data_IF_579538777623
#
_entry.id   IF_579538777623
#
_cell.length_a   1.000
_cell.length_b   1.000
_cell.length_c   1.000
_cell.angle_alpha   90.00
_cell.angle_beta   90.00
_cell.angle_gamma   90.00
#
_symmetry.space_group_name_H-M   'P 1'
#
loop_
_entity.id
_entity.type
_entity.pdbx_description
1 polymer ?
#
# COMPACT_ATOMS: atom_id res chain seq x y z
N UNK A 1 -8.14 6.79 -2.33
CA UNK A 1 -7.42 6.99 -1.61
C UNK A 1 -8.38 6.79 -0.46
N UNK A 2 -8.21 5.75 0.37
CA UNK A 2 -9.28 5.47 1.32
C UNK A 2 -8.78 6.21 3.24
N UNK A 3 -7.94 6.51 3.54
CA UNK A 3 -7.72 7.03 4.18
C UNK A 3 -6.91 8.78 3.98
N UNK A 4 -7.46 9.67 4.81
CA UNK A 4 -7.12 10.90 3.79
C UNK A 4 -5.34 11.14 4.21
N UNK A 5 -4.69 10.88 4.81
CA UNK A 5 -3.30 10.96 5.20
C UNK A 5 -2.91 9.81 6.14
N UNK A 6 -2.31 8.80 5.66
CA UNK A 6 -0.96 8.00 6.81
C UNK A 6 0.03 8.98 6.14
N UNK A 7 1.40 8.71 7.61
CA UNK A 7 2.55 9.83 7.34
C UNK A 7 3.74 8.97 6.59
N UNK A 8 3.81 9.66 5.48
CA UNK A 8 5.10 8.74 4.53
C UNK A 8 4.18 7.90 3.66
N UNK A 9 2.72 7.20 3.70
CA UNK A 9 2.50 6.86 2.91
C UNK A 9 0.92 6.77 2.16
N UNK A 10 0.87 6.51 0.35
CA UNK A 10 -0.30 6.42 0.18
C UNK A 10 -1.13 5.32 -0.90
N UNK A 11 -1.87 4.44 -0.11
CA UNK A 11 -2.66 3.65 -1.19
C UNK A 11 -3.85 4.19 -1.78
N UNK A 12 -3.30 3.12 -2.95
CA UNK A 12 -4.01 3.27 -4.51
C UNK A 12 -5.03 2.18 -4.49
N UNK A 13 -6.26 2.25 -4.31
CA UNK A 13 -6.96 0.94 -4.65
C UNK A 13 -7.11 0.59 -6.57
N UNK A 14 -6.77 -0.62 -6.62
CA UNK A 14 -6.71 -0.98 -7.91
C UNK A 14 -7.64 -1.80 -7.87
N UNK A 15 -8.39 -2.74 -7.29
CA UNK A 15 -9.60 -3.83 -7.18
C UNK A 15 -10.61 -3.70 -5.79
N UNK A 16 -11.60 -4.56 -6.35
CA UNK A 16 -12.61 -4.32 -4.81
C UNK A 16 -13.40 -5.43 -5.51
N UNK A 17 -13.98 -6.34 -4.36
CA UNK A 17 -14.80 -7.24 -4.21
C UNK A 17 -15.46 -6.05 -2.93
N UNK A 18 -16.48 -6.34 -3.45
CA UNK A 18 -18.09 -5.40 -2.64
C UNK A 18 -19.32 -6.36 -2.23
N UNK A 19 -19.41 -6.55 -0.98
CA UNK A 19 -20.85 -6.92 -0.73
C UNK A 19 -21.79 -6.17 -0.24
N UNK A 20 -21.96 -5.79 -0.84
CA UNK A 20 -23.69 -4.73 -0.52
C UNK A 20 -24.80 -5.19 0.42
N UNK A 21 -25.51 -4.20 1.01
CA UNK A 21 -26.64 -4.44 1.76
C UNK A 21 -26.67 -5.57 2.92
N UNK A 22 -25.12 -5.56 3.37
CA UNK A 22 -25.31 -6.36 4.67
C UNK A 22 -26.13 -6.05 5.75
N UNK A 23 -26.50 -7.24 6.60
CA UNK A 23 -27.38 -6.96 7.76
C UNK A 23 -26.90 -8.10 8.74
N UNK A 24 -27.03 -7.82 10.09
CA UNK A 24 -26.87 -8.56 11.13
C UNK A 24 -27.97 -9.76 10.87
N UNK A 25 -27.61 -10.77 10.92
CA UNK A 25 -28.66 -11.98 10.57
C UNK A 25 -27.83 -13.41 10.83
N UNK A 26 -28.68 -14.24 10.00
CA UNK A 26 -28.18 -15.74 10.20
C UNK A 26 -28.42 -16.14 8.33
N UNK A 27 -27.07 -16.73 7.98
CA UNK A 27 -26.83 -16.92 6.65
C UNK A 27 -26.09 -18.51 6.91
N UNK A 28 -26.04 -19.06 5.63
CA UNK A 28 -24.99 -20.17 5.27
C UNK A 28 -23.64 -19.30 5.15
N UNK A 29 -22.72 -20.35 5.92
CA UNK A 29 -21.32 -19.62 5.60
C UNK A 29 -20.64 -19.97 4.29
N UNK A 30 -19.64 -19.50 4.00
CA UNK A 30 -19.01 -19.63 2.82
C UNK A 30 -18.90 -21.50 2.50
N UNK A 31 -18.44 -21.91 1.26
CA UNK A 31 -18.14 -23.51 1.26
C UNK A 31 -16.59 -23.45 1.18
N UNK A 32 -16.48 -23.81 2.22
CA UNK A 32 -14.88 -24.72 2.42
C UNK A 32 -14.86 -25.88 3.26
N UNK A 33 -13.33 -27.17 2.80
CA UNK A 33 -13.71 -27.90 3.89
C UNK A 33 -14.01 -28.36 5.01
N UNK A 34 -14.18 -27.34 6.03
CA UNK A 34 -14.64 -27.18 7.12
C UNK A 34 -15.75 -27.06 7.45
N UNK A 35 -16.43 -26.06 6.44
CA UNK A 35 -17.80 -25.50 6.81
C UNK A 35 -18.92 -26.14 5.90
N UNK A 36 -18.35 -26.68 4.93
CA UNK A 36 -19.80 -27.98 3.94
C UNK A 36 -20.16 -29.02 5.43
N UNK A 37 -21.32 -29.36 5.24
CA UNK A 37 -22.05 -29.78 6.22
C UNK A 37 -22.74 -30.91 5.21
N UNK A 38 -23.53 -31.87 5.96
CA UNK A 38 -24.63 -33.28 5.32
C UNK A 38 -25.26 -32.94 6.45
N UNK A 39 -25.42 -32.80 7.91
CA UNK A 39 -26.20 -33.20 8.97
C UNK A 39 -25.85 -31.82 9.97
N UNK A 40 -26.99 -31.43 10.65
CA UNK A 40 -26.58 -30.63 11.68
C UNK A 40 -25.37 -30.98 12.77
N UNK A 41 -25.31 -31.93 12.86
CA UNK A 41 -24.32 -32.53 13.79
C UNK A 41 -22.75 -32.42 13.73
N UNK A 42 -22.62 -32.12 12.44
CA UNK A 42 -21.36 -31.25 11.83
C UNK A 42 -21.03 -30.00 11.79
N UNK A 43 -22.46 -29.34 12.06
CA UNK A 43 -21.76 -27.64 12.73
C UNK A 43 -21.87 -28.03 14.44
N UNK A 44 -21.05 -27.20 15.21
CA UNK A 44 -20.89 -27.10 16.59
C UNK A 44 -21.37 -25.43 16.80
N UNK A 45 -22.51 -25.32 17.83
CA UNK A 45 -23.28 -23.97 18.53
C UNK A 45 -22.20 -23.69 18.93
N UNK A 46 -21.65 -22.27 18.50
CA UNK A 46 -21.26 -21.26 19.52
C UNK A 46 -19.74 -21.56 18.52
N UNK A 47 -19.18 -22.35 17.84
CA UNK A 47 -17.74 -22.22 17.37
C UNK A 47 -17.61 -21.33 16.22
N UNK A 48 -16.76 -20.81 16.64
CA UNK A 48 -15.83 -19.76 15.74
C UNK A 48 -14.24 -20.11 15.38
N UNK A 49 -14.52 -20.58 14.30
CA UNK A 49 -13.08 -20.64 13.67
C UNK A 49 -12.26 -19.18 13.18
N UNK A 50 -10.73 -18.69 13.09
CA UNK A 50 -10.30 -17.76 12.76
C UNK A 50 -10.48 -17.04 10.81
N UNK A 51 -11.00 -18.39 10.25
CA UNK A 51 -11.20 -18.28 9.17
C UNK A 51 -12.91 -18.11 8.74
N UNK A 52 -13.58 -18.36 10.20
CA UNK A 52 -14.97 -18.26 10.13
C UNK A 52 -15.93 -16.89 9.92
N UNK A 53 -16.52 -16.40 9.30
CA UNK A 53 -17.07 -15.12 9.21
C UNK A 53 -18.15 -14.30 10.03
N UNK A 54 -18.56 -15.88 11.04
CA UNK A 54 -19.45 -15.43 12.04
C UNK A 54 -19.56 -16.49 12.96
N UNK A 55 -20.64 -16.44 14.13
CA UNK A 55 -20.63 -17.64 14.78
C UNK A 55 -21.66 -18.96 14.28
N UNK A 56 -20.91 -20.27 14.69
CA UNK A 56 -21.87 -21.01 14.20
C UNK A 56 -23.20 -21.03 14.92
N UNK A 57 -23.97 -21.60 14.81
CA UNK A 57 -25.51 -22.15 15.45
C UNK A 57 -25.59 -23.62 15.67
N UNK A 58 -25.23 -24.00 14.49
CA UNK A 58 -25.28 -25.92 14.60
C UNK A 58 -26.32 -25.93 13.89
N UNK A 59 -27.02 -25.19 12.86
CA UNK A 59 -27.65 -25.89 11.65
C UNK A 59 -26.61 -25.80 11.05
N UNK A 60 -26.88 -26.95 9.57
CA UNK A 60 -26.46 -26.88 8.40
C UNK A 60 -27.81 -26.77 7.31
N UNK A 61 -27.03 -25.67 6.86
CA UNK A 61 -28.08 -24.92 5.49
C UNK A 61 -27.85 -25.15 4.13
N UNK A 62 -28.95 -25.26 3.22
CA UNK A 62 -28.52 -24.92 1.84
C UNK A 62 -27.76 -23.82 1.60
N UNK A 63 -26.51 -23.92 1.06
CA UNK A 63 -25.86 -22.54 0.56
C UNK A 63 -26.66 -22.11 -1.12
N UNK A 64 -26.60 -23.64 -1.81
CA UNK A 64 -26.81 -23.57 -3.48
C UNK A 64 -27.69 -24.72 -3.50
N UNK A 65 -28.30 -24.75 -4.74
CA UNK A 65 -28.44 -25.66 -5.08
C UNK A 65 -27.98 -28.07 -4.50
N UNK A 66 -26.83 -27.42 -4.49
CA UNK A 66 -26.29 -29.11 -4.58
C UNK A 66 -25.24 -28.90 -3.15
N UNK A 67 -25.30 -27.96 -2.51
CA UNK A 67 -24.24 -27.83 -1.48
C UNK A 67 -24.80 -26.84 0.12
N UNK A 68 -24.44 -27.55 0.90
CA UNK A 68 -25.36 -27.07 2.70
C UNK A 68 -23.82 -26.87 3.45
N UNK A 69 -23.57 -26.14 4.22
CA UNK A 69 -22.51 -25.28 4.69
C UNK A 69 -23.90 -24.79 6.73
N UNK A 70 -22.43 -24.59 7.07
CA UNK A 70 -22.79 -24.19 8.32
C UNK A 70 -23.64 -22.93 8.67
N UNK A 71 -24.35 -22.89 9.32
CA UNK A 71 -25.35 -21.53 9.39
C UNK A 71 -24.64 -20.63 10.49
N UNK A 72 -24.37 -19.60 10.15
CA UNK A 72 -23.66 -18.73 11.05
C UNK A 72 -24.58 -17.24 11.52
N UNK A 73 -24.44 -16.59 12.79
CA UNK A 73 -24.52 -15.58 13.21
C UNK A 73 -23.61 -14.15 12.58
N UNK A 74 -23.86 -13.61 11.02
CA UNK A 74 -22.76 -12.89 10.75
C UNK A 74 -23.68 -11.36 10.26
N UNK A 75 -22.63 -11.19 9.57
CA UNK A 75 -23.21 -9.43 8.51
C UNK A 75 -23.51 -10.37 7.43
N UNK A 76 -24.64 -10.74 6.93
CA UNK A 76 -25.41 -11.40 6.25
C UNK A 76 -26.12 -10.52 4.90
N UNK A 77 -25.24 -11.18 3.09
CA UNK A 77 -24.88 -12.12 3.28
C UNK A 77 -22.91 -12.16 3.65
N UNK A 78 -22.51 -13.47 3.57
CA UNK A 78 -21.16 -13.54 3.67
C UNK A 78 -20.53 -12.93 2.13
N UNK A 79 -19.03 -12.64 2.44
CA UNK A 79 -18.08 -11.64 1.44
C UNK A 79 -17.94 -12.87 1.05
N UNK A 80 -17.91 -13.17 -0.52
CA UNK A 80 -16.72 -14.00 -1.30
C UNK A 80 -15.99 -13.50 -2.24
N UNK A 81 -14.70 -14.31 -2.09
CA UNK A 81 -13.19 -14.23 -2.23
C UNK A 81 -13.08 -14.65 -3.05
N UNK A 82 -13.52 -16.21 -3.77
CA UNK A 82 -13.19 -16.93 -4.44
C UNK A 82 -12.84 -16.40 -5.74
N UNK A 83 -13.51 -15.41 -6.48
CA UNK A 83 -13.10 -14.81 -7.38
C UNK A 83 -12.80 -13.64 -7.24
N UNK A 84 -11.87 -13.44 -7.46
CA UNK A 84 -10.81 -12.03 -7.54
C UNK A 84 -11.50 -11.44 -9.09
N UNK A 85 -11.86 -10.08 -9.52
CA UNK A 85 -11.73 -9.83 -10.73
C UNK A 85 -10.70 -9.20 -11.74
N UNK A 86 -10.63 -10.35 -13.28
CA UNK A 86 -9.74 -10.09 -13.43
C UNK A 86 -10.32 -9.70 -15.13
N UNK A 87 -9.86 -8.37 -15.60
CA UNK A 87 -8.60 -7.36 -15.42
C UNK A 87 -9.41 -6.80 -13.92
N UNK A 88 -8.21 -6.19 -12.99
CA UNK A 88 -8.83 -5.07 -12.42
C UNK A 88 -9.66 -4.31 -12.37
N UNK A 89 -10.64 -4.11 -11.47
CA UNK A 89 -11.99 -2.79 -11.39
C UNK A 89 -11.13 -1.78 -11.82
N UNK A 90 -10.06 -0.92 -11.29
CA UNK A 90 -9.81 -0.03 -11.61
C UNK A 90 -8.62 0.19 -11.99
N UNK A 91 -8.70 -0.37 -13.57
CA UNK A 91 -6.95 -0.25 -14.14
C UNK A 91 -6.66 0.76 -14.52
N UNK A 92 -7.65 1.95 -14.61
CA UNK A 92 -7.09 2.95 -14.99
C UNK A 92 -6.51 3.89 -14.17
N UNK A 93 -6.73 3.27 -12.64
CA UNK A 93 -5.20 3.74 -11.64
C UNK A 93 -4.19 4.15 -12.30
N UNK A 94 -3.66 3.32 -13.18
CA UNK A 94 -2.57 3.46 -13.74
C UNK A 94 -2.06 4.83 -14.19
N UNK A 95 -3.00 5.54 -14.34
CA UNK A 95 -2.94 6.53 -14.65
C UNK A 95 -2.87 7.92 -14.28
N UNK A 96 -3.55 8.12 -12.98
CA UNK A 96 -3.45 8.53 -11.79
C UNK A 96 -1.45 8.97 -11.66
N UNK A 97 -1.76 10.36 -11.05
CA UNK A 97 -0.75 10.87 -10.47
C UNK A 97 -0.85 11.43 -9.50
N UNK A 98 0.66 11.28 -8.33
CA UNK A 98 0.66 11.89 -7.23
C UNK A 98 1.93 12.36 -7.34
N UNK A 99 1.74 13.44 -6.47
CA UNK A 99 2.22 14.98 -6.18
C UNK A 99 2.52 14.75 -4.68
N UNK A 100 4.56 14.39 -4.92
CA UNK A 100 5.34 14.75 -3.66
C UNK A 100 5.68 15.39 -3.27
N UNK A 101 5.20 16.17 -2.21
CA UNK A 101 5.99 17.40 -2.12
C UNK A 101 7.02 16.67 0.10
N UNK A 102 8.25 16.87 -0.69
CA UNK A 102 9.32 16.66 0.53
C UNK A 102 9.95 18.49 1.16
N UNK A 103 9.98 17.78 1.99
CA UNK A 103 11.01 18.94 2.59
C UNK A 103 12.05 18.24 3.52
N UNK A 104 13.57 18.87 3.51
CA UNK A 104 14.64 18.21 4.17
C UNK A 104 15.44 19.16 4.92
N UNK A 105 15.72 18.60 6.80
CA UNK A 105 16.56 19.40 7.50
C UNK A 105 17.45 19.06 8.15
N UNK A 106 18.71 19.32 7.49
CA UNK A 106 19.91 18.59 8.58
C UNK A 106 20.22 19.80 9.84
N UNK A 107 20.07 19.58 10.74
CA UNK A 107 20.19 20.23 12.52
C UNK A 107 21.07 20.50 12.42
N UNK A 108 22.11 19.47 12.38
CA UNK A 108 23.72 19.88 12.63
C UNK A 108 24.42 20.96 11.96
N UNK A 109 23.87 21.49 10.43
CA UNK A 109 24.79 22.23 9.41
C UNK A 109 23.02 23.35 9.53
N UNK A 110 22.42 23.67 9.91
CA UNK A 110 21.19 24.16 10.16
C UNK A 110 20.60 24.48 8.73
N UNK A 111 20.78 23.72 7.75
CA UNK A 111 20.66 23.66 6.14
C UNK A 111 18.84 22.71 6.59
N UNK A 112 18.18 23.55 5.23
CA UNK A 112 16.56 22.96 4.96
C UNK A 112 16.80 23.33 3.08
N UNK A 113 15.97 22.18 2.89
CA UNK A 113 15.84 22.56 1.52
C UNK A 113 14.56 21.54 0.79
N UNK A 114 13.71 21.75 0.22
CA UNK A 114 12.52 21.44 -0.68
C UNK A 114 12.65 20.43 -1.85
N UNK A 115 12.02 19.65 -2.31
CA UNK A 115 12.25 18.91 -3.57
C UNK A 115 11.78 19.81 -4.99
N UNK A 116 10.99 20.58 -4.40
CA UNK A 116 10.76 21.83 -5.63
C UNK A 116 11.52 22.49 -5.19
N UNK A 117 12.19 22.52 -6.40
CA UNK A 117 13.64 23.36 -7.08
C UNK A 117 12.56 25.07 -6.76
N UNK A 118 13.61 26.00 -6.17
CA UNK A 118 13.23 27.34 -6.64
C UNK A 118 13.34 27.91 -7.75
N UNK A 119 13.79 27.07 -8.70
CA UNK A 119 13.92 27.41 -10.68
C UNK A 119 12.16 27.09 -11.41
N UNK A 120 11.90 26.02 -10.31
CA UNK A 120 10.71 25.68 -11.30
C UNK A 120 9.05 26.32 -10.65
N UNK A 121 8.57 26.87 -12.08
CA UNK A 121 7.25 27.53 -11.32
C UNK A 121 6.07 26.62 -11.29
N UNK A 122 5.01 27.87 -11.44
CA UNK A 122 3.61 27.19 -10.99
C UNK A 122 2.92 26.62 -12.59
N UNK A 123 3.43 27.15 -14.16
CA UNK A 123 2.95 26.68 -14.77
C UNK A 123 3.60 25.43 -15.79
N UNK A 124 5.22 24.93 -15.07
CA UNK A 124 6.04 24.16 -15.13
C UNK A 124 4.93 22.60 -14.40
N UNK A 125 4.52 22.98 -13.17
CA UNK A 125 4.43 21.91 -12.13
C UNK A 125 2.65 21.52 -12.89
N UNK A 126 1.78 22.23 -13.71
CA UNK A 126 0.69 22.04 -13.92
C UNK A 126 1.02 20.87 -15.52
N UNK A 127 1.72 21.09 -15.90
CA UNK A 127 2.31 20.08 -17.35
C UNK A 127 3.48 19.10 -16.89
N UNK A 128 4.39 19.11 -15.94
CA UNK A 128 5.49 17.88 -15.73
C UNK A 128 5.13 16.77 -15.47
N UNK A 129 5.65 16.34 -15.77
CA UNK A 129 5.10 14.70 -14.92
C UNK A 129 7.27 13.89 -15.43
N UNK A 130 7.26 13.50 -13.70
CA UNK A 130 8.93 13.11 -13.93
C UNK A 130 9.22 11.89 -14.89
N UNK A 131 10.30 12.05 -14.87
CA UNK A 131 10.69 11.41 -15.55
C UNK A 131 12.69 11.50 -15.33
N UNK A 132 13.05 10.51 -15.61
CA UNK A 132 14.62 10.36 -15.30
C UNK A 132 15.65 11.20 -15.82
N UNK A 133 15.10 11.14 -17.56
CA UNK A 133 15.62 12.01 -18.48
C UNK A 133 15.62 13.04 -18.52
N UNK A 134 14.33 13.06 -18.98
CA UNK A 134 13.45 14.81 -19.81
C UNK A 134 13.03 15.47 -18.37
N UNK A 135 12.74 15.18 -17.20
CA UNK A 135 12.62 16.42 -16.11
C UNK A 135 12.22 15.43 -14.93
N UNK A 136 13.57 15.30 -14.40
CA UNK A 136 14.11 14.51 -13.21
C UNK A 136 14.10 15.42 -11.97
N UNK A 137 13.50 16.99 -12.20
CA UNK A 137 13.04 17.71 -10.55
C UNK A 137 11.54 17.79 -10.55
N UNK A 138 10.72 17.15 -12.04
CA UNK A 138 9.15 17.21 -11.41
C UNK A 138 8.70 16.30 -10.56
N UNK A 139 7.91 17.14 -9.22
CA UNK A 139 7.41 15.79 -7.97
C UNK A 139 6.23 15.31 -8.20
N UNK A 140 5.76 15.16 -9.58
CA UNK A 140 4.73 14.56 -10.03
C UNK A 140 4.78 13.55 -11.05
N UNK A 141 4.69 12.03 -10.12
CA UNK A 141 4.58 11.14 -10.62
C UNK A 141 3.49 10.40 -11.42
N UNK A 142 4.01 9.61 -11.99
CA UNK A 142 2.18 8.70 -12.72
C UNK A 142 2.61 7.12 -12.19
N UNK A 143 1.22 6.66 -11.72
CA UNK A 143 1.67 5.14 -10.80
C UNK A 143 2.27 4.61 -11.89
N UNK A 144 1.45 4.03 -13.11
CA UNK A 144 2.07 3.29 -14.08
C UNK A 144 3.81 3.14 -14.51
N UNK A 145 3.94 4.64 -14.13
CA UNK A 145 5.36 5.31 -14.56
C UNK A 145 6.40 4.63 -13.39
N UNK A 146 6.01 4.71 -11.81
CA UNK A 146 6.91 4.33 -11.17
C UNK A 146 7.00 2.68 -11.00
N UNK A 147 5.61 2.01 -11.62
CA UNK A 147 5.85 0.33 -11.49
C UNK A 147 6.62 -0.08 -12.62
N UNK A 148 6.78 0.47 -13.86
CA UNK A 148 7.56 0.42 -14.71
C UNK A 148 8.81 0.70 -14.82
N UNK A 149 9.37 1.82 -13.83
CA UNK A 149 10.70 1.89 -13.84
C UNK A 149 11.46 0.61 -12.86
N UNK A 150 10.42 0.34 -11.58
CA UNK A 150 10.94 -0.69 -10.94
C UNK A 150 10.59 -2.27 -11.82
N UNK A 151 10.35 -2.12 -12.80
CA UNK A 151 10.57 -3.28 -13.63
C UNK A 151 9.43 -4.41 -13.48
N UNK A 152 8.04 -3.62 -13.00
CA UNK A 152 7.06 -4.26 -12.82
C UNK A 152 6.07 -4.08 -14.33
N UNK A 153 5.09 -5.21 -13.75
CA UNK A 153 3.75 -4.48 -14.82
C UNK A 153 2.69 -4.08 -13.91
N UNK A 154 2.03 -2.90 -13.87
CA UNK A 154 0.81 -2.14 -13.03
C UNK A 154 -0.45 -2.90 -13.39
N UNK A 155 -0.50 -3.43 -14.21
CA UNK A 155 -2.03 -4.68 -14.54
C UNK A 155 -2.19 -5.62 -13.49
N UNK A 156 -1.01 -6.62 -13.66
CA UNK A 156 -0.62 -7.56 -13.38
C UNK A 156 -0.73 -7.67 -11.49
N UNK A 157 -0.12 -6.43 -11.46
CA UNK A 157 -0.46 -6.01 -9.37
C UNK A 157 -1.77 -5.40 -9.03
N UNK A 158 -2.38 -4.89 -10.33
CA UNK A 158 -3.33 -4.06 -9.64
C UNK A 158 -4.41 -5.14 -9.72
N UNK A 159 -4.52 -6.55 -9.70
CA UNK A 159 -5.16 -7.45 -9.50
C UNK A 159 -5.11 -8.11 -8.44
N UNK A 160 -4.38 -8.03 -7.07
CA UNK A 160 -3.73 -8.54 -6.03
C UNK A 160 -3.27 -7.58 -4.97
N UNK A 161 -3.10 -6.22 -5.53
CA UNK A 161 -2.27 -5.47 -4.89
C UNK A 161 -0.87 -5.39 -5.10
N UNK A 162 -0.44 -4.82 -3.92
CA UNK A 162 1.13 -4.72 -3.87
C UNK A 162 1.38 -3.67 -2.52
N UNK A 163 2.94 -3.67 -2.97
CA UNK A 163 3.69 -2.48 -2.25
C UNK A 163 4.93 -2.15 -2.98
N UNK A 164 4.88 -0.92 -3.25
CA UNK A 164 6.45 -0.18 -3.87
C UNK A 164 6.60 1.17 -3.04
N UNK A 165 7.91 0.93 -3.14
CA UNK A 165 8.68 2.19 -2.24
C UNK A 165 9.25 2.74 -3.64
N UNK A 166 8.59 4.44 -3.20
CA UNK A 166 9.23 5.51 -3.59
C UNK A 166 10.18 6.02 -2.81
N UNK A 167 11.51 5.96 -3.36
CA UNK A 167 13.14 6.31 -2.53
C UNK A 167 13.33 7.70 -2.79
N UNK A 168 13.92 8.86 -1.69
CA UNK A 168 14.43 10.15 -2.18
C UNK A 168 15.84 10.25 -1.29
N UNK A 169 16.64 10.06 -2.18
CA UNK A 169 18.26 10.14 -1.83
C UNK A 169 18.36 11.50 -1.31
N UNK A 170 18.83 12.24 -0.37
CA UNK A 170 19.73 13.20 -0.57
C UNK A 170 20.84 13.33 0.09
N UNK A 171 22.33 12.78 -0.75
CA UNK A 171 23.15 13.07 -0.35
C UNK A 171 24.12 14.33 -0.72
N UNK A 172 24.05 14.92 0.35
CA UNK A 172 24.63 16.62 0.02
C UNK A 172 26.36 16.62 0.84
N UNK A 173 26.55 17.52 -0.44
CA UNK A 173 28.16 18.28 0.17
C UNK A 173 27.89 19.07 0.26
N UNK A 174 27.58 19.99 1.65
CA UNK A 174 27.45 21.40 1.88
C UNK A 174 28.60 22.07 1.57
N UNK A 175 30.17 21.66 1.25
CA UNK A 175 31.16 22.61 1.34
C UNK A 175 30.69 23.35 -0.14
N UNK A 176 29.86 22.49 -0.71
CA UNK A 176 29.56 22.78 -2.55
C UNK A 176 28.33 24.21 -2.08
N UNK A 177 27.46 24.38 -3.60
CA UNK A 177 26.63 25.57 -3.46
C UNK A 177 25.50 24.85 -3.10
N UNK A 178 24.74 25.35 -2.73
CA UNK A 178 23.01 24.78 -1.91
C UNK A 178 22.46 24.37 -3.37
N UNK A 179 22.90 24.79 -4.42
CA UNK A 179 22.24 24.26 -5.80
C UNK A 179 22.59 22.40 -6.04
N UNK A 180 23.18 22.21 -5.29
CA UNK A 180 24.15 21.05 -5.99
C UNK A 180 23.77 19.78 -5.39
N UNK A 181 22.71 19.90 -4.05
CA UNK A 181 22.15 19.07 -2.96
C UNK A 181 21.05 18.74 -3.45
N UNK A 182 20.84 17.75 -4.33
CA UNK A 182 19.34 17.41 -5.10
C UNK A 182 18.90 16.41 -4.63
N UNK A 183 17.34 16.15 -5.19
CA UNK A 183 17.12 14.79 -4.67
C UNK A 183 17.04 13.79 -6.16
N UNK A 184 17.42 12.22 -5.38
CA UNK A 184 17.56 11.43 -6.47
C UNK A 184 16.31 10.22 -6.13
N UNK A 185 15.65 10.07 -6.99
CA UNK A 185 14.14 8.70 -7.46
C UNK A 185 14.72 8.33 -7.71
N UNK A 186 14.48 7.54 -7.10
CA UNK A 186 14.42 5.73 -7.84
C UNK A 186 13.12 4.42 -6.92
N UNK A 187 12.76 3.64 -7.72
CA UNK A 187 11.41 2.85 -7.50
C UNK A 187 12.23 1.61 -7.26
N UNK A 188 11.27 0.78 -6.44
CA UNK A 188 11.41 -0.87 -5.97
C UNK A 188 10.17 -1.49 -5.49
N UNK A 189 9.60 -2.31 -6.16
CA UNK A 189 8.50 -3.06 -5.29
C UNK A 189 9.47 -3.85 -4.13
N UNK A 190 8.68 -3.85 -2.69
CA UNK A 190 8.33 -4.09 -1.46
C UNK A 190 8.33 -5.71 -1.09
N UNK A 191 7.24 -5.77 -1.65
CA UNK A 191 6.43 -7.00 -1.49
C UNK A 191 7.04 -8.30 -2.10
N UNK A 192 7.29 -9.20 -1.56
CA UNK A 192 7.72 -10.40 -2.27
C UNK A 192 6.68 -11.78 -3.54
N UNK A 193 7.62 -11.54 -4.41
CA UNK A 193 6.65 -12.15 -5.74
C UNK A 193 7.28 -13.32 -5.82
N UNK A 194 7.13 -14.23 -4.88
CA UNK A 194 8.01 -15.19 -5.02
C UNK A 194 6.70 -16.63 -5.03
N UNK A 195 6.73 -16.90 -6.17
CA UNK A 195 5.24 -17.84 -6.65
C UNK A 195 5.88 -19.10 -5.93
N UNK A 196 6.72 -19.43 -5.36
CA UNK A 196 6.75 -20.97 -4.33
C UNK A 196 5.80 -20.63 -2.87
N UNK A 197 5.42 -19.33 -2.51
CA UNK A 197 5.39 -18.63 -1.20
C UNK A 197 3.93 -17.97 -1.10
N UNK A 198 2.79 -18.48 -1.84
CA UNK A 198 1.58 -17.56 -1.90
C UNK A 198 0.80 -17.69 -1.03
N UNK A 199 1.06 -17.12 0.52
CA UNK A 199 0.67 -17.05 1.44
C UNK A 199 0.10 -15.50 1.78
N UNK A 200 -1.01 -14.81 1.17
CA UNK A 200 -1.48 -13.88 1.59
C UNK A 200 -0.64 -13.22 0.71
N UNK A 201 -0.45 -13.17 -1.01
CA UNK A 201 0.47 -12.03 -2.00
C UNK A 201 -0.61 -11.19 -2.07
N UNK A 202 0.38 -10.19 -1.97
CA UNK A 202 0.16 -8.92 -2.71
C UNK A 202 -0.22 -7.89 -1.73
N UNK A 203 -1.48 -6.46 -1.57
CA UNK A 203 -1.81 -5.61 -0.52
C UNK A 203 -3.57 -5.67 -0.77
N UNK A 204 -4.28 -6.37 0.51
CA UNK A 204 -5.36 -6.11 0.78
C UNK A 204 -5.85 -5.88 1.96
N UNK A 205 -7.33 -5.06 2.35
CA UNK A 205 -7.56 -4.96 3.56
C UNK A 205 -9.27 -4.24 3.24
N UNK A 206 -9.96 -5.37 4.46
CA UNK A 206 -11.17 -4.91 4.31
C UNK A 206 -11.78 -3.49 5.17
N UNK A 207 -13.20 -2.91 4.34
CA UNK A 207 -13.54 -2.11 5.62
C UNK A 207 -14.69 -1.99 4.80
N UNK A 208 -15.85 -0.81 5.54
CA UNK A 208 -16.85 -0.94 5.83
C UNK A 208 -17.75 0.28 5.64
N UNK A 209 -18.57 0.19 4.91
CA UNK A 209 -19.65 1.69 4.89
C UNK A 209 -20.79 1.36 5.57
N UNK A 210 -21.57 1.80 6.81
CA UNK A 210 -22.37 1.55 7.93
C UNK A 210 -23.72 2.99 7.13
N UNK A 211 -24.65 2.16 6.98
CA UNK A 211 -26.42 2.75 7.07
C UNK A 211 -27.21 2.60 7.59
N UNK A 212 -28.25 3.51 7.76
CA UNK A 212 -29.31 3.07 8.84
C UNK A 212 -30.80 3.61 7.80
N UNK A 213 -31.61 2.38 7.64
CA UNK A 213 -32.85 2.86 6.92
C UNK A 213 -33.84 3.59 7.87
N UNK A 214 -34.88 4.11 7.27
CA UNK A 214 -35.81 4.65 7.96
C UNK A 214 -36.34 4.08 9.42
N UNK A 215 -36.38 3.00 9.25
CA UNK A 215 -36.91 1.47 10.39
C UNK A 215 -35.97 2.02 11.53
N UNK A 216 -34.76 2.21 10.66
CA UNK A 216 -33.59 1.97 12.38
C UNK A 216 -32.89 0.95 12.58
N UNK A 217 -33.23 0.16 11.18
CA UNK A 217 -31.85 -0.90 11.16
C UNK A 217 -30.86 -0.76 10.41
N UNK A 218 -29.94 -1.14 10.88
CA UNK A 218 -28.50 -1.31 10.68
C UNK A 218 -28.05 -1.81 9.41
N UNK A 219 -27.17 -1.32 8.01
CA UNK A 219 -27.16 -2.27 7.32
C UNK A 219 -25.43 -1.56 6.56
N UNK A 220 -24.94 -2.25 6.48
CA UNK A 220 -23.62 -2.04 5.69
C UNK A 220 -23.20 -2.29 4.13
N UNK A 221 -21.99 -1.88 3.88
CA UNK A 221 -21.31 -2.39 2.49
C UNK A 221 -20.02 -3.06 3.11
N UNK A 222 -19.68 -4.00 3.48
CA UNK A 222 -18.22 -4.69 2.95
C UNK A 222 -17.54 -4.30 1.70
N UNK A 223 -16.31 -3.85 1.75
CA UNK A 223 -15.24 -3.69 1.12
C UNK A 223 -13.98 -4.34 0.91
N UNK A 224 -13.94 -5.41 0.37
CA UNK A 224 -12.01 -5.92 0.57
C UNK A 224 -11.61 -5.05 -1.08
N UNK A 225 -10.43 -4.57 -0.88
CA UNK A 225 -9.98 -3.58 -1.64
C UNK A 225 -8.83 -4.26 -1.73
N UNK A 226 -8.18 -4.24 -2.72
CA UNK A 226 -6.65 -4.51 -3.36
C UNK A 226 -6.07 -3.24 -3.97
N UNK A 227 -5.10 -3.14 -3.52
CA UNK A 227 -4.13 -1.65 -3.90
C UNK A 227 -2.94 -2.17 -4.39
N UNK A 228 -2.18 -0.70 -4.27
CA UNK A 228 -1.01 -0.51 -4.38
C UNK A 228 -0.36 0.71 -3.11
N UNK A 229 0.10 -0.18 -2.32
CA UNK A 229 0.55 1.03 -1.22
C UNK A 229 2.29 1.50 -1.55
N UNK A 230 2.52 3.23 -2.25
CA UNK A 230 3.12 3.46 -2.20
C UNK A 230 3.66 4.14 -0.72
N UNK A 231 4.99 3.57 -0.46
CA UNK A 231 5.95 4.38 0.82
C UNK A 231 7.36 5.06 0.36
N UNK A 232 7.06 6.33 0.66
CA UNK A 232 7.80 7.44 0.36
C UNK A 232 8.64 7.70 1.55
N UNK A 233 10.29 7.02 1.13
CA UNK A 233 11.57 6.57 1.97
C UNK A 233 12.13 7.33 1.77
N UNK A 234 12.49 8.24 2.74
CA UNK A 234 13.26 9.41 2.55
C UNK A 234 14.67 9.58 2.96
N UNK A 235 15.99 8.99 2.88
CA UNK A 235 16.97 9.12 2.88
C UNK A 235 18.09 10.22 2.57
N UNK A 236 19.15 10.16 2.93
CA UNK A 236 20.51 10.61 3.00
C UNK A 236 21.33 11.03 3.65
N UNK A 237 22.45 11.25 3.68
CA UNK A 237 23.99 11.88 3.82
C UNK A 237 24.17 13.72 4.15
N UNK A 238 24.49 14.65 4.59
CA UNK A 238 24.93 15.96 4.91
C UNK A 238 26.40 15.64 5.10
N UNK A 239 27.34 16.06 4.72
CA UNK A 239 28.94 16.24 4.37
C UNK A 239 29.26 17.89 4.71
N UNK A 240 30.02 18.08 5.37
CA UNK A 240 30.54 19.86 5.49
C UNK A 240 32.01 19.70 6.19
N UNK A 241 32.98 20.55 5.21
CA UNK A 241 34.16 20.36 6.12
C UNK A 241 34.21 20.66 7.56
N UNK A 242 34.53 19.87 8.63
CA UNK A 242 35.26 20.73 9.93
C UNK A 242 36.92 19.70 10.07
N UNK A 243 37.62 20.73 10.77
CA UNK A 243 39.05 20.63 11.64
C UNK A 243 39.36 19.05 12.10
N UNK A 244 38.32 19.25 12.90
CA UNK A 244 38.47 18.33 13.89
C UNK A 244 38.48 17.02 13.63
N UNK A 245 37.67 16.23 12.71
CA UNK A 245 37.66 14.91 12.07
C UNK A 245 38.79 14.76 11.22
N UNK A 246 39.05 15.86 10.64
CA UNK A 246 40.36 16.06 9.65
C UNK A 246 41.57 15.92 10.26
N UNK A 247 41.46 16.63 11.53
CA UNK A 247 43.27 16.39 12.37
C UNK A 247 42.97 14.65 12.95
N UNK A 248 41.96 14.42 13.43
CA UNK A 248 41.61 13.05 14.15
C UNK A 248 42.17 12.39 12.97
N UNK A 249 41.80 12.06 11.86
CA UNK A 249 41.71 11.14 10.78
C UNK A 249 43.17 11.63 10.51
N UNK A 250 44.12 12.56 10.06
CA UNK A 250 45.10 12.92 9.59
C UNK A 250 45.94 12.04 10.93
N UNK A 251 46.18 12.25 12.26
CA UNK A 251 46.72 11.67 13.82
C UNK A 251 46.81 10.14 13.27
N UNK A 252 45.31 9.64 13.05
CA UNK A 252 45.14 8.18 13.07
C UNK A 252 46.10 7.43 11.84
N UNK A 253 46.33 8.29 10.72
CA UNK A 253 46.38 7.71 9.14
C UNK A 253 48.17 7.65 9.76
N UNK A 254 48.78 9.03 10.25
CA UNK A 254 50.06 9.00 10.73
C UNK A 254 50.69 7.92 11.64
N UNK A 255 49.73 7.88 12.63
CA UNK A 255 49.87 6.49 13.82
C UNK A 255 49.48 5.59 12.51
N UNK A 256 49.13 4.89 11.88
CA UNK A 256 49.07 3.59 11.09
C UNK A 256 50.29 3.24 10.31
N UNK A 257 51.43 4.86 9.40
CA UNK A 257 52.06 4.60 8.86
C UNK A 257 53.34 4.43 9.79
N UNK A 258 53.55 4.44 10.89
CA UNK A 258 54.50 4.71 12.05
C UNK A 258 54.46 2.86 12.77
N UNK A 259 53.79 2.61 12.14
CA UNK A 259 54.03 0.61 12.57
C UNK A 259 54.38 0.04 11.27
#
# INVERSE_FOLDING_TARGET
VLHVQEENTVFVMTNVILTPNQTQGYCPELPDDKTECTKNTSCVPGYVSTHSSGIQTGKCVPYNSSINTCQVFAWCPVEDDHQIPKPAFLREAENFTILVKNNIWYPKFNFSKRNILPTINSTYLKNCIYDSHTDPFCPIFRLGKIVEAAGQNFQEMAVEGGVMALQINWDCNLDRAASHCVPRYSFRRLDNKDSANTVSPGYNFRFAKYYKDSSGTESRTLFKAYGIRFDIIVFGKAGKFDIIPTMINIGSGTALFGV
#
